data_IF_858096038978
#
_entry.id   IF_858096038978
#
_cell.length_a   1.000
_cell.length_b   1.000
_cell.length_c   1.000
_cell.angle_alpha   90.00
_cell.angle_beta   90.00
_cell.angle_gamma   90.00
#
_symmetry.space_group_name_H-M   'P 1'
#
loop_
_entity.id
_entity.type
_entity.pdbx_description
1 polymer ?
#
# COMPACT_ATOMS: atom_id res chain seq x y z
N UNK A 1 -1.60 -6.94 -6.31
CA UNK A 1 -0.25 -7.73 -5.60
C UNK A 1 0.77 -6.99 -6.08
N UNK A 2 1.34 -6.62 -7.36
CA UNK A 2 2.39 -5.24 -7.52
C UNK A 2 2.05 -3.96 -6.83
N UNK A 3 0.74 -3.10 -6.93
CA UNK A 3 0.04 -1.96 -6.12
C UNK A 3 0.68 -2.35 -4.61
N UNK A 4 -0.01 -3.25 -4.58
CA UNK A 4 0.66 -3.36 -2.42
C UNK A 4 1.85 -3.17 -1.46
N UNK A 5 3.04 -3.90 -2.83
CA UNK A 5 4.23 -3.49 -3.17
C UNK A 5 4.94 -2.43 -2.65
N UNK A 6 4.15 -1.82 -3.81
CA UNK A 6 5.04 -0.30 -4.03
C UNK A 6 4.36 0.82 -2.75
N UNK A 7 3.03 0.49 -2.44
CA UNK A 7 2.67 1.24 -1.38
C UNK A 7 2.99 1.11 -0.39
N UNK A 8 3.09 -0.14 0.57
CA UNK A 8 3.89 -0.56 1.87
C UNK A 8 5.30 -1.11 1.76
N UNK A 9 5.95 -1.19 0.59
CA UNK A 9 7.50 -1.29 -0.11
C UNK A 9 7.57 -2.53 0.78
N UNK A 10 7.13 -3.37 1.34
CA UNK A 10 7.38 -4.72 2.13
C UNK A 10 5.78 -6.11 1.96
N UNK A 11 6.29 -6.77 1.81
CA UNK A 11 4.61 -7.72 1.72
C UNK A 11 5.09 -9.20 2.41
N UNK A 12 4.33 -9.93 3.07
CA UNK A 12 3.99 -11.16 3.44
C UNK A 12 3.24 -12.17 2.41
N UNK A 13 4.05 -13.10 1.39
CA UNK A 13 3.08 -13.74 0.26
C UNK A 13 3.80 -15.12 0.68
N UNK A 14 2.68 -16.08 -0.53
CA UNK A 14 3.88 -17.17 -0.65
C UNK A 14 4.87 -17.44 -1.70
N UNK A 15 6.20 -18.33 -1.26
CA UNK A 15 7.46 -18.30 -2.07
C UNK A 15 6.69 -18.51 -3.52
N UNK A 16 5.61 -19.46 -4.25
CA UNK A 16 5.54 -19.50 -5.66
C UNK A 16 5.10 -18.04 -5.83
N UNK A 17 4.45 -17.05 -5.10
CA UNK A 17 3.78 -15.83 -5.88
C UNK A 17 4.79 -14.89 -5.35
N UNK A 18 5.58 -15.14 -4.60
CA UNK A 18 6.66 -13.85 -4.74
C UNK A 18 8.02 -14.43 -5.43
N UNK A 19 8.01 -15.61 -5.84
CA UNK A 19 8.79 -15.52 -7.36
C UNK A 19 8.61 -14.94 -8.65
N UNK A 20 7.34 -15.14 -9.06
CA UNK A 20 6.44 -14.87 -10.04
C UNK A 20 6.34 -13.10 -9.83
N UNK A 21 6.13 -12.44 -8.51
CA UNK A 21 6.11 -10.77 -8.52
C UNK A 21 7.22 -10.36 -9.02
N UNK A 22 8.60 -10.60 -9.07
CA UNK A 22 9.62 -10.13 -9.50
C UNK A 22 9.75 -10.32 -11.23
N UNK A 23 9.00 -11.07 -11.96
CA UNK A 23 8.56 -11.20 -13.09
C UNK A 23 8.10 -9.77 -13.68
N UNK A 24 6.95 -9.54 -12.55
CA UNK A 24 5.86 -8.35 -12.83
C UNK A 24 6.61 -6.82 -12.34
N UNK A 25 6.92 -6.91 -10.93
CA UNK A 25 7.34 -5.50 -10.75
C UNK A 25 8.66 -5.28 -10.76
N UNK A 26 9.52 -6.07 -11.37
CA UNK A 26 11.16 -5.52 -11.32
C UNK A 26 10.98 -4.63 -13.11
N UNK A 27 10.14 -5.19 -13.81
CA UNK A 27 10.40 -4.41 -15.21
C UNK A 27 9.17 -3.13 -14.99
N UNK A 28 8.37 -2.76 -13.64
CA UNK A 28 7.73 -1.62 -13.94
C UNK A 28 8.49 -0.54 -13.32
N UNK A 29 9.53 -0.97 -12.38
CA UNK A 29 10.68 -0.18 -11.19
C UNK A 29 11.61 0.26 -12.37
N UNK A 30 11.85 -0.42 -13.76
CA UNK A 30 12.44 -0.23 -14.63
C UNK A 30 12.50 0.92 -15.79
N UNK A 31 10.79 0.73 -16.33
CA UNK A 31 10.13 1.84 -16.39
C UNK A 31 10.20 2.84 -15.72
N UNK A 32 9.81 3.19 -14.61
CA UNK A 32 10.15 4.20 -13.45
C UNK A 32 11.13 5.19 -13.64
N UNK A 33 12.28 4.49 -13.83
CA UNK A 33 13.39 5.62 -14.20
C UNK A 33 12.96 6.14 -14.86
N UNK A 34 13.07 6.43 -16.26
CA UNK A 34 12.57 7.29 -17.10
C UNK A 34 11.24 7.93 -16.90
N UNK A 35 11.13 8.73 -16.85
CA UNK A 35 9.59 9.77 -16.58
C UNK A 35 9.48 9.83 -17.87
N UNK A 36 8.46 9.29 -18.86
CA UNK A 36 7.32 9.30 -19.98
C UNK A 36 5.61 9.63 -19.71
N UNK A 37 5.38 10.12 -19.86
CA UNK A 37 3.36 10.20 -20.05
C UNK A 37 3.33 8.68 -20.73
N UNK A 38 3.87 7.99 -22.27
CA UNK A 38 3.78 6.99 -22.79
C UNK A 38 4.28 5.50 -21.52
N UNK A 39 5.05 5.77 -20.84
CA UNK A 39 5.52 4.86 -19.30
C UNK A 39 4.56 4.87 -18.61
N UNK A 40 3.88 6.10 -17.83
CA UNK A 40 2.99 6.27 -16.67
C UNK A 40 1.92 5.04 -17.44
N UNK A 41 1.38 5.28 -18.48
CA UNK A 41 0.14 4.99 -19.19
C UNK A 41 0.24 3.08 -19.07
N UNK A 42 1.69 2.81 -19.80
CA UNK A 42 1.68 1.28 -19.56
C UNK A 42 1.95 0.89 -18.45
N UNK A 43 2.20 1.61 -17.84
CA UNK A 43 2.68 1.03 -16.32
C UNK A 43 0.70 0.92 -15.64
N UNK A 44 0.16 2.00 -16.01
CA UNK A 44 -1.09 2.24 -15.48
C UNK A 44 -2.56 1.07 -15.61
N UNK A 45 -1.89 0.56 -17.19
CA UNK A 45 -2.67 -0.31 -17.66
C UNK A 45 -2.39 -1.51 -16.89
N UNK A 46 -1.29 -2.16 -16.56
CA UNK A 46 -1.60 -3.37 -15.55
C UNK A 46 -1.61 -3.38 -14.12
N UNK A 47 -1.08 -1.85 -13.79
CA UNK A 47 -1.30 -1.81 -11.96
C UNK A 47 -3.12 -1.33 -11.68
N UNK A 48 -3.58 -0.54 -12.64
CA UNK A 48 -4.47 0.09 -12.53
C UNK A 48 -4.95 0.99 -11.24
N UNK A 49 -4.13 1.61 -10.22
CA UNK A 49 -3.93 2.21 -8.96
C UNK A 49 -3.07 3.46 -9.16
N UNK A 50 -3.64 4.78 -8.89
CA UNK A 50 -3.34 5.64 -9.30
C UNK A 50 -2.17 6.32 -8.30
N UNK A 51 -2.20 5.82 -7.04
CA UNK A 51 -1.47 5.91 -5.69
C UNK A 51 0.09 5.00 -5.77
N UNK A 52 -0.32 3.95 -6.19
CA UNK A 52 0.91 3.36 -6.04
C UNK A 52 1.68 3.28 -7.51
N UNK A 53 1.36 4.21 -8.44
CA UNK A 53 2.01 4.60 -9.57
C UNK A 53 2.01 6.17 -9.19
N UNK A 54 1.89 7.00 -8.68
CA UNK A 54 2.16 8.42 -7.93
C UNK A 54 3.91 7.97 -7.29
N UNK A 55 3.90 6.89 -6.40
CA UNK A 55 4.52 6.74 -5.51
C UNK A 55 5.80 5.90 -6.08
N UNK A 56 5.41 5.18 -7.03
CA UNK A 56 6.74 4.00 -8.33
C UNK A 56 7.08 5.63 -9.11
N UNK A 57 6.59 6.53 -9.56
CA UNK A 57 7.68 7.32 -10.44
C UNK A 57 8.42 8.67 -9.89
N UNK A 58 7.60 9.37 -8.44
CA UNK A 58 8.20 10.14 -7.53
C UNK A 58 8.74 9.86 -6.28
N UNK A 59 9.29 8.78 -5.96
CA UNK A 59 10.31 8.40 -4.90
C UNK A 59 10.91 7.22 -5.51
N UNK A 60 10.46 5.72 -6.05
CA UNK A 60 10.97 4.58 -6.67
C UNK A 60 11.98 4.89 -8.11
N UNK A 61 11.47 6.06 -8.89
CA UNK A 61 12.12 5.77 -9.72
C UNK A 61 13.65 6.36 -9.49
N UNK A 62 13.48 7.91 -8.94
CA UNK A 62 14.96 8.30 -8.83
C UNK A 62 15.92 7.31 -7.55
N UNK A 63 15.28 6.79 -6.92
CA UNK A 63 15.95 5.78 -5.68
C UNK A 63 16.92 4.65 -6.10
N UNK A 64 16.58 4.25 -7.74
CA UNK A 64 17.23 2.48 -8.24
C UNK A 64 17.49 2.85 -9.35
N UNK A 65 18.04 4.65 -10.25
CA UNK A 65 18.41 5.13 -11.21
C UNK A 65 19.46 4.69 -11.29
N UNK A 66 21.15 4.12 -10.05
CA UNK A 66 22.25 3.75 -10.21
C UNK A 66 22.58 2.29 -10.11
N UNK A 67 21.17 2.01 -10.20
CA UNK A 67 20.91 0.70 -9.81
C UNK A 67 20.65 -0.24 -10.60
N UNK A 68 21.30 -1.13 -11.92
CA UNK A 68 21.41 -1.87 -12.85
C UNK A 68 20.07 -3.10 -12.70
N UNK A 69 19.41 -3.66 -11.45
CA UNK A 69 18.89 -4.41 -11.40
C UNK A 69 18.86 -5.00 -10.14
N UNK A 70 17.31 -5.86 -9.84
CA UNK A 70 17.33 -6.76 -8.98
C UNK A 70 16.72 -5.47 -7.63
N UNK A 71 15.63 -5.32 -7.99
CA UNK A 71 15.38 -4.05 -6.70
C UNK A 71 14.54 -4.89 -5.88
N UNK A 72 13.91 -5.77 -5.74
CA UNK A 72 13.55 -7.22 -4.62
C UNK A 72 14.30 -7.71 -4.07
N UNK A 73 13.74 -8.22 -2.68
CA UNK A 73 14.60 -9.13 -2.11
C UNK A 73 13.72 -10.40 -1.49
N UNK A 74 13.40 -10.90 -1.53
CA UNK A 74 12.77 -12.62 -1.19
C UNK A 74 13.52 -13.03 -0.10
N UNK A 75 12.81 -13.23 1.33
CA UNK A 75 13.47 -13.82 2.23
C UNK A 75 12.49 -14.89 2.74
N UNK A 76 13.02 -16.03 2.74
CA UNK A 76 12.02 -17.29 3.39
C UNK A 76 11.48 -17.11 4.34
N UNK A 77 10.12 -16.94 4.90
CA UNK A 77 9.07 -17.45 6.26
C UNK A 77 8.80 -18.39 6.83
N UNK A 78 9.37 -19.69 6.96
CA UNK A 78 8.73 -20.62 7.13
C UNK A 78 7.03 -21.23 6.19
N UNK A 79 6.65 -21.81 7.00
CA UNK A 79 5.27 -22.54 6.45
C UNK A 79 4.47 -21.72 6.84
N UNK A 80 3.17 -21.43 6.08
CA UNK A 80 1.93 -21.56 7.12
C UNK A 80 1.09 -22.33 7.49
N UNK A 81 0.79 -22.00 8.79
CA UNK A 81 -0.40 -23.01 9.84
C UNK A 81 -1.56 -23.19 9.23
N UNK A 82 -1.91 -24.75 9.04
CA UNK A 82 -2.88 -25.45 8.12
C UNK A 82 -2.86 -25.76 7.35
N UNK A 83 -2.08 -24.85 5.56
CA UNK A 83 -2.17 -25.96 4.83
C UNK A 83 -0.28 -26.21 4.30
N UNK A 84 0.48 -25.81 5.24
CA UNK A 84 1.81 -26.00 5.58
C UNK A 84 2.55 -25.09 3.62
N UNK A 85 1.87 -24.25 3.58
CA UNK A 85 2.58 -23.54 2.33
C UNK A 85 3.74 -23.25 2.33
N UNK A 86 4.88 -22.59 1.88
CA UNK A 86 6.19 -21.86 2.28
C UNK A 86 5.85 -20.80 1.78
N UNK A 87 6.26 -19.55 2.82
CA UNK A 87 5.90 -18.10 2.90
C UNK A 87 7.03 -17.60 2.75
N UNK A 88 7.04 -16.15 1.96
CA UNK A 88 8.31 -15.23 2.22
C UNK A 88 7.79 -14.02 2.04
N UNK A 89 8.60 -13.22 2.79
CA UNK A 89 8.89 -11.74 2.78
C UNK A 89 9.26 -11.15 1.51
N UNK A 90 8.73 -10.57 0.31
CA UNK A 90 9.11 -9.62 -0.44
C UNK A 90 9.38 -8.01 -0.35
N UNK A 91 10.62 -7.77 -0.26
CA UNK A 91 10.95 -5.93 0.34
C UNK A 91 11.86 -5.51 -0.85
N UNK A 92 11.59 -4.28 -0.94
CA UNK A 92 12.32 -3.10 -1.96
C UNK A 92 13.55 -3.06 -0.91
N UNK A 93 14.57 -3.11 -2.12
CA UNK A 93 15.78 -2.83 -1.44
C UNK A 93 16.14 -1.48 -1.42
N UNK A 94 17.01 -1.12 -0.39
CA UNK A 94 17.76 0.41 -0.10
C UNK A 94 16.33 1.29 0.67
N UNK A 95 15.65 0.11 1.52
CA UNK A 95 14.68 1.53 2.42
C UNK A 95 15.26 2.01 3.42
N UNK A 96 14.77 3.58 3.64
CA UNK A 96 15.40 4.14 5.37
C UNK A 96 14.61 3.19 5.92
N UNK A 97 15.98 2.63 7.20
CA UNK A 97 15.73 2.49 7.99
C UNK A 97 14.59 3.41 8.94
N UNK A 98 13.53 2.93 9.61
CA UNK A 98 12.66 3.92 10.22
C UNK A 98 12.76 3.08 11.83
N UNK A 99 13.27 3.94 12.32
CA UNK A 99 13.92 3.62 13.55
C UNK A 99 12.19 3.55 14.43
N UNK A 100 12.60 2.14 15.15
CA UNK A 100 10.85 1.58 15.95
C UNK A 100 10.30 2.67 16.87
N UNK A 101 10.98 4.04 17.40
CA UNK A 101 10.68 4.18 18.12
C UNK A 101 8.98 5.13 17.77
N UNK A 102 8.22 4.99 17.24
CA UNK A 102 6.86 5.85 17.19
C UNK A 102 5.39 4.56 17.43
N UNK A 103 5.89 3.29 17.03
CA UNK A 103 4.64 2.01 17.89
C UNK A 103 4.21 1.76 19.29
N UNK A 104 4.48 2.79 19.93
CA UNK A 104 4.12 2.26 21.16
C UNK A 104 3.71 3.18 22.26
N UNK A 105 2.47 4.13 21.23
CA UNK A 105 1.05 4.46 21.65
C UNK A 105 -0.24 3.68 20.58
N UNK A 106 -0.21 2.46 22.17
CA UNK A 106 -1.45 1.99 22.54
C UNK A 106 -2.48 2.05 23.58
N UNK A 107 -3.64 3.28 23.20
CA UNK A 107 -4.14 3.00 24.98
C UNK A 107 -5.60 1.80 24.15
N UNK A 108 -5.36 0.69 25.04
CA UNK A 108 -5.63 0.18 24.79
C UNK A 108 -6.73 -0.21 26.14
N UNK A 109 -7.42 0.35 27.06
CA UNK A 109 -8.39 -0.03 28.11
C UNK A 109 -9.09 0.93 28.24
N UNK A 110 -10.55 0.70 28.32
CA UNK A 110 -11.67 0.44 28.79
C UNK A 110 -12.96 -0.05 27.79
N UNK A 111 -13.04 -1.79 28.30
CA UNK A 111 -14.16 -2.04 28.14
C UNK A 111 -15.68 -2.14 29.60
N UNK A 112 -16.58 -1.95 29.75
CA UNK A 112 -17.33 -1.96 30.44
C UNK A 112 -18.49 -0.95 31.10
N UNK A 113 -18.96 -0.12 30.85
CA UNK A 113 -20.53 -0.41 31.12
C UNK A 113 -21.31 0.09 30.33
N UNK A 114 -22.38 -0.78 30.36
CA UNK A 114 -23.69 -0.61 29.72
C UNK A 114 -24.41 -0.93 31.10
N UNK A 115 -25.35 0.12 31.60
CA UNK A 115 -27.12 0.01 30.84
C UNK A 115 -27.54 1.08 30.35
N UNK A 116 -28.18 1.31 29.08
CA UNK A 116 -30.13 1.28 29.14
C UNK A 116 -30.25 2.77 29.55
N UNK A 117 -30.74 3.65 28.16
CA UNK A 117 -31.62 4.30 27.96
C UNK A 117 -31.95 5.09 27.26
N UNK A 118 -33.44 4.64 26.40
CA UNK A 118 -33.75 5.28 25.64
C UNK A 118 -34.10 6.68 25.82
N UNK A 119 -33.47 8.39 25.46
CA UNK A 119 -35.06 8.89 25.04
C UNK A 119 -35.18 9.35 23.28
N UNK A 120 -35.93 8.99 22.62
CA UNK A 120 -36.55 10.19 21.70
C UNK A 120 -35.56 11.02 20.38
N UNK A 121 -35.93 10.76 19.69
CA UNK A 121 -36.77 12.06 18.52
C UNK A 121 -36.08 13.33 18.99
N UNK A 122 -35.46 13.89 17.89
CA UNK A 122 -35.65 14.73 17.13
C UNK A 122 -34.81 15.40 15.53
N UNK A 123 -35.74 15.22 14.98
CA UNK A 123 -35.23 15.74 13.00
C UNK A 123 -35.02 17.35 13.24
N UNK A 124 -33.60 17.19 12.92
CA UNK A 124 -33.51 18.92 12.52
C UNK A 124 -33.94 18.85 10.63
N UNK A 125 -34.80 19.24 10.57
CA UNK A 125 -35.53 20.43 8.99
C UNK A 125 -34.73 21.74 9.43
N UNK A 126 -34.44 22.34 8.27
CA UNK A 126 -34.43 23.38 7.57
C UNK A 126 -32.33 23.84 7.73
N UNK A 127 -32.00 24.41 6.43
CA UNK A 127 -32.10 25.73 6.20
C UNK A 127 -31.95 25.91 4.60
N UNK A 128 -32.42 27.09 4.11
CA UNK A 128 -31.93 27.93 3.08
C UNK A 128 -32.11 27.50 1.92
N UNK A 129 -33.46 27.91 0.95
CA UNK A 129 -33.12 28.38 -0.15
C UNK A 129 -33.73 29.57 -0.41
N UNK A 130 -33.26 31.01 -0.19
CA UNK A 130 -33.72 32.35 -0.66
C UNK A 130 -33.46 32.50 -1.56
N UNK A 131 -33.85 34.01 -2.30
CA UNK A 131 -34.94 34.38 -3.52
C UNK A 131 -34.49 34.58 -4.58
N UNK A 132 -35.38 34.08 -5.51
CA UNK A 132 -35.37 34.10 -6.90
C UNK A 132 -35.46 35.99 -7.15
N UNK A 133 -34.77 37.01 -8.28
CA UNK A 133 -35.25 38.23 -8.30
C UNK A 133 -35.07 37.96 -9.95
N UNK A 134 -36.46 38.46 -10.92
CA UNK A 134 -36.40 39.23 -11.86
C UNK A 134 -38.11 38.61 -12.41
#
# INVERSE_FOLDING_TARGET
MAASLFTHEAIKTTLPKAKELRRVAEPMITMAKEDNVARRRIVFSRLRDKSALGKLFNELGPRYQDRPGGYLRILKCGFRAGDNAPMAYVELVDRPEVEPEELTATPAEQAESKPEETPEVETPEQTEEAPAKQ
#
